data_IF_404220040095
#
_entry.id   IF_404220040095
#
_cell.length_a   1.000
_cell.length_b   1.000
_cell.length_c   1.000
_cell.angle_alpha   90.00
_cell.angle_beta   90.00
_cell.angle_gamma   90.00
#
_symmetry.space_group_name_H-M   'P 1'
#
loop_
_entity.id
_entity.type
_entity.pdbx_description
1 polymer ?
#
# COMPACT_ATOMS: atom_id res chain seq x y z
N UNK A 1 -2.19 0.29 11.46
CA UNK A 1 -2.33 -0.33 10.13
C UNK A 1 -2.67 0.59 9.13
N UNK A 2 -1.94 0.72 8.11
CA UNK A 2 -2.51 1.41 6.99
C UNK A 2 -2.25 -0.11 5.44
N UNK A 3 -4.05 0.62 4.85
CA UNK A 3 -4.32 -0.27 3.56
C UNK A 3 -3.28 0.73 2.47
N UNK A 4 -2.23 -0.01 1.44
CA UNK A 4 -1.65 0.24 0.88
C UNK A 4 -2.59 -0.08 -1.15
N UNK A 5 -2.88 0.83 -1.80
CA UNK A 5 -2.99 0.36 -3.17
C UNK A 5 -1.83 0.43 -3.74
N UNK A 6 -1.22 -0.63 -4.38
CA UNK A 6 -0.34 -0.67 -5.32
C UNK A 6 -0.11 -1.39 -6.70
N UNK A 7 -0.07 -0.08 -7.65
CA UNK A 7 0.08 -0.28 -8.85
C UNK A 7 1.22 -0.74 -9.64
N UNK A 8 1.51 -1.16 -10.18
CA UNK A 8 2.77 -1.58 -11.18
C UNK A 8 2.15 -1.88 -12.77
N UNK A 9 3.24 -2.21 -13.72
CA UNK A 9 3.13 -2.92 -14.96
C UNK A 9 2.61 -3.87 -14.97
N UNK A 10 1.96 -4.86 -15.81
CA UNK A 10 1.85 -5.52 -15.81
C UNK A 10 2.76 -7.31 -15.79
N UNK A 11 3.15 -7.50 -14.68
CA UNK A 11 3.77 -8.87 -14.78
C UNK A 11 4.77 -8.46 -13.45
N UNK A 12 4.15 -7.52 -12.97
CA UNK A 12 5.65 -6.72 -11.35
C UNK A 12 4.53 -7.05 -10.30
N UNK A 13 3.64 -7.63 -10.31
CA UNK A 13 2.94 -7.73 -9.35
C UNK A 13 2.99 -8.76 -8.40
N UNK A 14 3.35 -9.92 -8.73
CA UNK A 14 3.81 -10.91 -7.94
C UNK A 14 5.25 -9.94 -6.85
N UNK A 15 6.40 -9.44 -7.59
CA UNK A 15 7.27 -8.73 -6.94
C UNK A 15 6.57 -7.70 -5.46
N UNK A 16 5.59 -7.00 -6.00
CA UNK A 16 4.91 -6.46 -5.19
C UNK A 16 4.46 -7.24 -3.81
N UNK A 17 4.06 -8.75 -4.27
CA UNK A 17 3.52 -9.59 -2.83
C UNK A 17 4.44 -9.69 -2.01
N UNK A 18 5.88 -10.25 -3.33
CA UNK A 18 6.98 -10.85 -2.03
C UNK A 18 7.74 -9.59 -1.03
N UNK A 19 7.58 -8.54 -1.86
CA UNK A 19 8.08 -7.54 -0.86
C UNK A 19 7.04 -7.20 0.29
N UNK A 20 5.83 -7.14 -0.18
CA UNK A 20 4.39 -7.03 1.18
C UNK A 20 4.65 -8.08 2.30
N UNK A 21 4.84 -9.54 1.95
CA UNK A 21 5.21 -10.34 2.69
C UNK A 21 6.81 -9.88 3.52
N UNK A 22 7.68 -9.48 3.06
CA UNK A 22 8.75 -9.52 3.60
C UNK A 22 8.58 -8.69 4.79
N UNK A 23 7.58 -7.46 4.54
CA UNK A 23 7.23 -6.49 5.73
C UNK A 23 6.13 -7.12 6.05
N UNK A 24 5.75 -8.18 6.80
CA UNK A 24 4.69 -9.13 7.46
C UNK A 24 3.64 -8.29 6.98
N UNK A 25 2.96 -8.17 5.48
CA UNK A 25 1.96 -7.80 4.92
C UNK A 25 0.59 -8.52 5.02
N UNK A 26 -0.37 -7.93 5.55
CA UNK A 26 -1.86 -9.12 5.77
C UNK A 26 -2.99 -8.61 4.57
N UNK A 27 -3.58 -9.43 4.79
CA UNK A 27 -4.54 -9.48 3.75
C UNK A 27 -4.36 -8.85 2.15
N UNK A 28 -3.23 -9.81 1.33
CA UNK A 28 -3.01 -9.53 0.61
C UNK A 28 -3.70 -9.81 -0.83
N UNK A 29 -3.88 -8.87 -1.95
CA UNK A 29 -4.76 -9.21 -2.93
C UNK A 29 -3.81 -8.60 -4.40
N UNK A 30 -4.00 -9.71 -4.96
CA UNK A 30 -3.17 -9.14 -6.66
C UNK A 30 -4.15 -9.73 -7.45
N UNK A 31 -4.29 -8.57 -8.50
CA UNK A 31 -5.28 -8.65 -9.77
C UNK A 31 -4.95 -7.90 -10.69
N UNK A 32 -5.03 -8.44 -12.02
CA UNK A 32 -4.75 -7.79 -13.39
C UNK A 32 -6.16 -6.58 -13.74
N UNK A 33 -5.41 -5.50 -13.89
CA UNK A 33 -6.54 -4.34 -14.43
C UNK A 33 -5.94 -3.26 -15.93
N UNK A 34 -6.91 -2.59 -15.60
CA UNK A 34 -6.30 -1.66 -17.28
C UNK A 34 -6.16 -0.03 -16.10
N UNK A 35 -4.72 0.11 -16.62
CA UNK A 35 -4.75 1.49 -16.25
C UNK A 35 -4.90 2.92 -17.15
N UNK A 36 -4.52 4.07 -16.95
CA UNK A 36 -4.56 4.83 -18.19
C UNK A 36 -4.05 4.73 -18.99
N UNK A 37 -2.92 4.03 -18.85
CA UNK A 37 -1.28 3.84 -19.96
C UNK A 37 -1.08 1.94 -20.59
N UNK A 38 -2.30 1.32 -19.90
CA UNK A 38 -2.07 0.17 -20.55
C UNK A 38 -2.76 -1.05 -19.22
N UNK A 39 -2.14 -1.81 -19.34
CA UNK A 39 -2.62 -3.14 -18.83
C UNK A 39 -0.97 -3.22 -17.24
N UNK A 40 -2.21 -3.14 -16.26
CA UNK A 40 -1.49 -3.08 -14.91
C UNK A 40 -1.78 -4.32 -14.32
N UNK A 41 -1.26 -4.33 -13.28
CA UNK A 41 -1.11 -5.33 -12.11
C UNK A 41 -1.62 -4.13 -10.46
N UNK A 42 -2.72 -4.63 -9.92
CA UNK A 42 -2.95 -3.96 -9.07
C UNK A 42 -3.04 -5.03 -7.58
N UNK A 43 -1.91 -4.64 -6.35
CA UNK A 43 -1.78 -5.38 -5.45
C UNK A 43 -2.43 -4.52 -4.00
N UNK A 44 -3.64 -4.84 -3.39
CA UNK A 44 -4.13 -4.41 -2.03
C UNK A 44 -2.62 -5.47 -1.28
N UNK A 45 -2.59 -4.23 -0.01
CA UNK A 45 -1.99 -4.91 1.22
C UNK A 45 -2.02 -3.89 2.61
N UNK A 46 -2.27 -4.73 3.46
CA UNK A 46 -2.32 -4.22 4.59
C UNK A 46 -1.28 -4.27 5.83
N UNK A 47 -0.38 -3.19 6.04
CA UNK A 47 0.97 -2.98 6.10
C UNK A 47 0.94 -1.71 7.71
N UNK A 48 1.78 -2.53 9.11
CA UNK A 48 1.71 -2.25 10.36
C UNK A 48 2.52 -0.76 9.63
N UNK A 49 1.71 0.45 10.50
CA UNK A 49 2.41 1.81 10.71
C UNK A 49 3.93 1.81 10.74
N UNK A 50 4.50 0.96 11.33
CA UNK A 50 5.69 1.44 11.54
C UNK A 50 6.49 0.90 10.18
N UNK A 51 5.98 -0.29 9.43
CA UNK A 51 6.81 -0.63 8.52
C UNK A 51 6.34 0.31 6.89
N UNK A 52 5.58 0.90 7.02
CA UNK A 52 5.15 1.37 5.55
C UNK A 52 6.19 2.22 5.19
N UNK A 53 7.59 2.72 5.84
CA UNK A 53 8.14 4.06 5.06
C UNK A 53 9.46 2.35 4.55
N UNK A 54 9.62 1.71 5.23
CA UNK A 54 10.61 0.55 4.60
C UNK A 54 10.27 0.40 2.95
N UNK A 55 8.86 -0.50 3.64
CA UNK A 55 8.25 -0.77 2.36
C UNK A 55 8.20 -0.16 1.19
N UNK A 56 8.01 1.09 1.72
CA UNK A 56 7.92 2.16 0.37
C UNK A 56 9.36 2.15 -1.01
N UNK A 57 10.39 2.41 0.58
CA UNK A 57 11.72 2.41 0.14
C UNK A 57 12.22 1.01 -0.93
N UNK A 58 11.27 0.03 -0.74
CA UNK A 58 11.70 -1.59 -1.44
C UNK A 58 10.77 -1.35 -2.43
N UNK A 59 9.57 -1.22 -2.75
CA UNK A 59 8.78 -0.42 -3.82
C UNK A 59 9.55 0.85 -4.88
N UNK A 60 10.07 1.56 -4.42
CA UNK A 60 10.07 2.62 -5.19
C UNK A 60 11.38 1.71 -6.48
N UNK A 61 11.98 0.64 -6.50
CA UNK A 61 13.06 0.24 -7.48
C UNK A 61 11.89 -0.38 -8.69
N UNK A 62 10.53 -0.23 -8.47
CA UNK A 62 9.57 -1.17 -9.37
C UNK A 62 9.36 0.16 -10.37
N UNK A 63 9.38 0.28 -11.75
CA UNK A 63 8.94 0.35 -12.84
C UNK A 63 7.49 1.03 -12.82
N UNK A 64 7.38 2.51 -13.03
CA UNK A 64 5.89 3.22 -13.20
C UNK A 64 4.95 2.83 -11.37
N UNK A 65 5.61 2.60 -10.65
CA UNK A 65 4.85 2.65 -9.22
C UNK A 65 4.12 3.92 -9.31
N UNK A 66 2.97 3.17 -8.94
CA UNK A 66 2.08 4.08 -8.14
C UNK A 66 1.40 3.58 -6.74
N UNK A 67 1.39 4.03 -6.02
CA UNK A 67 1.32 3.83 -4.30
C UNK A 67 -0.22 4.99 -4.00
N UNK A 68 -1.11 3.94 -3.54
CA UNK A 68 -2.07 5.26 -2.50
C UNK A 68 -2.28 4.74 -1.56
N UNK A 69 -1.63 5.52 -0.20
CA UNK A 69 -2.04 5.00 1.19
C UNK A 69 -3.47 5.46 1.72
N UNK A 70 -4.38 4.65 2.40
CA UNK A 70 -5.55 4.80 3.22
C UNK A 70 -5.46 4.48 4.51
N UNK A 71 -6.02 5.54 5.22
CA UNK A 71 -6.10 6.54 4.68
C UNK A 71 -5.44 7.74 4.76
N UNK A 72 -5.29 8.86 3.56
CA UNK A 72 -5.01 9.74 3.26
C UNK A 72 -4.57 10.85 4.78
N UNK A 73 -5.37 11.28 5.22
CA UNK A 73 -5.77 12.13 6.65
C UNK A 73 -6.35 11.52 7.34
N UNK A 74 -6.64 11.91 8.85
CA UNK A 74 -7.75 11.50 9.51
C UNK A 74 -7.82 12.52 10.21
N UNK A 75 -9.64 12.73 10.59
CA UNK A 75 -9.78 14.15 11.16
C UNK A 75 -10.21 13.37 12.24
N UNK A 76 -9.58 14.32 13.43
CA UNK A 76 -10.42 13.36 15.07
C UNK A 76 -11.66 14.38 15.38
N UNK A 77 -12.57 13.29 15.14
CA UNK A 77 -13.83 14.45 15.66
C UNK A 77 -14.10 13.97 17.19
N UNK A 78 -12.71 13.86 17.96
CA UNK A 78 -13.26 13.92 19.32
C UNK A 78 -10.95 14.36 20.12
N UNK A 79 -11.77 14.94 21.28
CA UNK A 79 -9.94 14.71 21.27
C UNK A 79 -9.52 13.55 21.84
N UNK A 80 -7.75 13.39 22.34
CA UNK A 80 -7.72 11.83 22.74
C UNK A 80 -8.41 11.81 24.04
N UNK A 81 -8.51 10.72 24.58
CA UNK A 81 -8.86 10.57 26.01
C UNK A 81 -8.24 11.09 27.08
N UNK A 82 -7.14 11.47 26.98
CA UNK A 82 -6.51 12.31 27.77
C UNK A 82 -6.78 13.88 28.05
N UNK A 83 -7.52 13.96 26.74
CA UNK A 83 -8.15 15.89 26.72
C UNK A 83 -9.29 15.52 26.81
N UNK A 84 -10.05 14.40 26.84
CA UNK A 84 -11.61 14.15 27.16
C UNK A 84 -11.72 15.13 28.55
N UNK A 85 -12.91 15.71 29.00
CA UNK A 85 -13.57 16.11 29.91
C UNK A 85 -13.70 15.76 31.27
#
# INVERSE_FOLDING_TARGET
MRQLLIQVPRGCGKQVLEIAKAFDGANLALFEATGSDGAIDLAIAHISNSKVEGLLGELQSLPQLHVTLIPQGVMALQPPPEEAP
#
